data_IF_883153068892
#
_entry.id   IF_883153068892
#
_cell.length_a   1.000
_cell.length_b   1.000
_cell.length_c   1.000
_cell.angle_alpha   90.00
_cell.angle_beta   90.00
_cell.angle_gamma   90.00
#
_symmetry.space_group_name_H-M   'P 1'
#
loop_
_entity.id
_entity.type
_entity.pdbx_description
1 polymer ?
#
# COMPACT_ATOMS: atom_id res chain seq x y z
N UNK A 1 -18.16 9.62 -16.83
CA UNK A 1 -17.65 8.22 -16.57
C UNK A 1 -16.76 7.32 -15.97
N UNK A 2 -17.61 6.27 -15.32
CA UNK A 2 -17.13 5.54 -14.15
C UNK A 2 -15.54 5.06 -15.02
N UNK A 3 -14.72 5.25 -13.53
CA UNK A 3 -13.44 4.74 -14.10
C UNK A 3 -13.26 3.33 -14.04
N UNK A 4 -12.18 2.17 -14.55
CA UNK A 4 -12.20 0.92 -14.75
C UNK A 4 -11.65 0.06 -12.78
N UNK A 5 -12.05 -0.80 -12.51
CA UNK A 5 -11.46 -1.16 -11.06
C UNK A 5 -9.64 -1.44 -11.60
N UNK A 6 -9.13 -1.63 -12.65
CA UNK A 6 -7.55 -1.24 -12.55
C UNK A 6 -7.59 0.24 -12.86
N UNK A 7 -7.94 1.13 -13.37
CA UNK A 7 -8.03 2.39 -13.38
C UNK A 7 -7.56 2.84 -11.99
N UNK A 8 -8.99 2.63 -11.29
CA UNK A 8 -8.77 2.97 -9.94
C UNK A 8 -7.68 2.66 -9.25
N UNK A 9 -7.25 1.13 -9.26
CA UNK A 9 -6.61 0.65 -8.61
C UNK A 9 -4.85 1.16 -8.75
N UNK A 10 -4.71 1.56 -9.78
CA UNK A 10 -3.65 2.28 -10.73
C UNK A 10 -3.85 3.76 -9.78
N UNK A 11 -5.16 4.15 -10.16
CA UNK A 11 -4.91 5.88 -9.41
C UNK A 11 -4.52 5.31 -7.35
N UNK A 12 -4.83 4.52 -7.08
CA UNK A 12 -4.29 4.10 -5.53
C UNK A 12 -2.98 4.09 -5.02
N UNK A 13 -2.40 3.00 -6.34
CA UNK A 13 -0.98 2.56 -6.13
C UNK A 13 -0.21 3.74 -6.59
N UNK A 14 -0.50 4.80 -7.56
CA UNK A 14 0.39 5.79 -7.82
C UNK A 14 0.44 6.95 -6.68
N UNK A 15 -0.13 6.56 -5.91
CA UNK A 15 -0.79 7.99 -4.58
C UNK A 15 -0.23 7.69 -3.35
N UNK A 16 0.75 6.20 -3.80
CA UNK A 16 1.36 5.99 -2.18
C UNK A 16 2.42 7.02 -2.05
N UNK A 17 2.73 7.62 -0.80
CA UNK A 17 3.40 8.46 -0.25
C UNK A 17 2.56 9.75 0.21
N UNK A 18 1.00 9.81 -0.54
CA UNK A 18 0.49 10.69 -0.72
C UNK A 18 -1.26 10.07 0.66
N UNK A 19 -1.42 10.43 1.23
CA UNK A 19 -2.51 9.69 2.05
C UNK A 19 -3.45 10.07 1.46
N UNK A 20 -4.05 11.61 1.49
CA UNK A 20 -4.99 12.27 1.56
C UNK A 20 -5.73 11.52 0.07
N UNK A 21 -4.15 11.53 -1.04
CA UNK A 21 -4.76 11.20 -2.12
C UNK A 21 -5.07 9.51 -2.25
N UNK A 22 -4.43 8.61 -1.46
CA UNK A 22 -4.91 6.91 -1.31
C UNK A 22 -6.35 7.24 -1.10
N UNK A 23 -6.73 7.41 -0.19
CA UNK A 23 -8.04 7.77 0.13
C UNK A 23 -8.65 8.44 -0.28
N UNK A 24 -8.62 9.26 -1.21
CA UNK A 24 -9.29 9.71 -2.11
C UNK A 24 -10.65 8.52 -3.19
N UNK A 25 -10.25 7.55 -3.45
CA UNK A 25 -10.47 6.75 -4.33
C UNK A 25 -11.14 5.67 -3.80
N UNK A 26 -11.10 5.88 -2.05
CA UNK A 26 -11.69 4.75 -1.26
C UNK A 26 -12.97 4.69 -0.82
N UNK A 27 -14.15 4.14 -0.45
CA UNK A 27 -15.48 3.82 -0.05
C UNK A 27 -14.95 4.33 1.61
N UNK A 28 -16.41 4.88 2.08
CA UNK A 28 -15.88 5.37 4.01
C UNK A 28 -16.09 4.11 4.45
N UNK A 29 -16.52 2.94 4.05
CA UNK A 29 -16.84 1.48 4.60
C UNK A 29 -15.71 0.59 4.15
N UNK A 30 -14.78 0.71 3.05
CA UNK A 30 -13.52 0.49 2.61
C UNK A 30 -12.60 -0.09 3.91
N UNK A 31 -12.08 -1.42 3.28
CA UNK A 31 -11.05 -2.44 4.15
C UNK A 31 -9.80 -2.33 3.53
N UNK A 32 -8.78 -2.55 3.84
CA UNK A 32 -7.46 -2.65 3.31
C UNK A 32 -6.65 -3.98 4.07
N UNK A 33 -6.49 -4.92 3.25
CA UNK A 33 -5.41 -6.17 3.75
C UNK A 33 -4.15 -6.04 3.05
N UNK A 34 -3.58 -6.55 4.18
CA UNK A 34 -1.39 -6.57 4.17
C UNK A 34 -1.41 -7.79 3.71
N UNK A 35 -0.34 -8.35 2.98
CA UNK A 35 0.51 -9.40 3.24
C UNK A 35 0.82 -9.79 5.20
N UNK A 36 -0.01 -11.36 5.73
CA UNK A 36 0.37 -11.36 7.11
C UNK A 36 1.34 -11.06 7.57
N UNK A 37 2.76 -11.48 6.91
CA UNK A 37 4.05 -11.48 7.35
C UNK A 37 4.62 -10.06 7.49
N UNK A 38 3.96 -9.15 7.22
CA UNK A 38 4.07 -7.91 7.36
C UNK A 38 3.92 -7.18 8.88
N UNK A 39 5.08 -6.60 9.61
CA UNK A 39 5.01 -6.96 11.00
C UNK A 39 3.76 -5.74 11.51
N UNK A 40 3.18 -6.11 12.62
CA UNK A 40 1.65 -4.72 13.05
C UNK A 40 2.37 -3.69 13.20
N UNK A 41 3.75 -3.72 13.71
CA UNK A 41 4.32 -1.88 13.58
C UNK A 41 4.07 -1.08 12.33
N UNK A 42 4.16 -1.79 11.26
CA UNK A 42 4.45 -1.13 9.89
C UNK A 42 2.71 -0.87 10.07
N UNK A 43 1.90 -2.40 9.63
CA UNK A 43 0.52 -1.83 9.35
C UNK A 43 -0.36 -3.27 10.00
N UNK A 44 -1.48 -2.82 10.40
CA UNK A 44 -2.25 -3.98 11.11
C UNK A 44 -3.07 -4.47 9.76
N UNK A 45 -2.55 -6.04 9.76
CA UNK A 45 -3.24 -7.00 9.05
C UNK A 45 -4.50 -6.60 7.97
N UNK A 46 -5.20 -6.04 8.72
CA UNK A 46 -6.88 -5.72 8.28
C UNK A 46 -6.95 -4.35 8.73
N UNK A 47 -7.41 -3.55 8.42
CA UNK A 47 -7.65 -1.86 8.69
C UNK A 47 -8.70 -1.99 8.07
N UNK A 48 -10.08 -1.16 8.73
CA UNK A 48 -11.49 -1.04 8.25
C UNK A 48 -11.91 0.40 8.53
N UNK A 49 -12.27 0.60 7.51
CA UNK A 49 -12.88 2.32 7.22
C UNK A 49 -11.83 3.27 6.82
N UNK A 50 -12.37 3.92 5.67
CA UNK A 50 -11.50 5.28 5.14
C UNK A 50 -10.76 6.25 6.25
N UNK A 51 -10.76 6.40 7.25
CA UNK A 51 -10.23 7.18 8.13
C UNK A 51 -9.23 6.30 8.97
N UNK A 52 -9.41 5.31 9.56
CA UNK A 52 -8.51 4.78 9.72
C UNK A 52 -7.59 3.77 8.48
N UNK A 53 -7.47 4.19 7.45
CA UNK A 53 -6.47 3.32 6.62
C UNK A 53 -5.69 4.89 6.24
N UNK A 54 -6.63 5.71 6.51
CA UNK A 54 -5.89 7.36 6.40
C UNK A 54 -4.65 7.56 7.40
N UNK A 55 -5.00 7.26 8.67
CA UNK A 55 -4.30 7.10 9.93
C UNK A 55 -3.22 6.44 9.56
N UNK A 56 -3.07 5.35 9.35
CA UNK A 56 -2.12 3.89 8.84
C UNK A 56 -1.26 4.54 8.04
N UNK A 57 -2.06 5.22 6.83
CA UNK A 57 -0.97 5.69 5.39
C UNK A 57 0.17 7.23 6.35
N UNK A 58 -1.07 7.87 6.90
CA UNK A 58 -0.08 8.87 7.47
C UNK A 58 1.23 8.35 8.03
N UNK A 59 1.09 7.14 9.38
CA UNK A 59 2.24 7.21 10.11
C UNK A 59 3.00 6.35 9.30
N UNK A 60 2.77 5.50 7.78
CA UNK A 60 3.72 5.00 7.13
C UNK A 60 4.61 5.64 6.85
N UNK A 61 3.84 6.78 6.09
CA UNK A 61 4.58 7.69 4.79
C UNK A 61 4.95 8.87 5.90
N UNK A 62 5.09 9.27 6.76
CA UNK A 62 5.69 10.08 7.59
C UNK A 62 7.06 9.41 8.94
N UNK A 63 6.41 8.38 9.12
CA UNK A 63 7.66 7.69 10.38
C UNK A 63 8.43 6.70 9.70
N UNK A 64 7.71 5.68 9.02
CA UNK A 64 8.52 4.81 8.28
C UNK A 64 9.36 5.14 7.40
N UNK A 65 8.68 5.40 5.95
CA UNK A 65 9.46 6.73 4.76
C UNK A 65 9.29 7.45 4.75
N UNK A 66 9.89 8.29 4.06
CA UNK A 66 10.04 9.34 3.32
C UNK A 66 8.83 9.59 2.05
N UNK A 67 7.84 9.96 2.46
CA UNK A 67 6.27 9.58 1.73
C UNK A 67 6.84 10.49 0.60
N UNK A 68 7.23 11.60 0.44
CA UNK A 68 7.50 12.61 -0.80
C UNK A 68 8.71 12.04 -1.95
N UNK A 69 9.08 11.20 -1.21
CA UNK A 69 10.39 10.34 -2.34
C UNK A 69 9.74 9.15 -2.91
N UNK A 70 8.71 8.35 -2.27
CA UNK A 70 7.77 7.76 -3.07
C UNK A 70 7.33 8.05 -4.75
N UNK A 71 7.68 6.56 -5.33
CA UNK A 71 7.63 6.62 -6.74
C UNK A 71 7.29 5.31 -7.09
N UNK A 72 5.78 4.99 -7.80
CA UNK A 72 5.66 4.12 -8.48
C UNK A 72 5.70 3.94 -9.82
N UNK A 73 5.84 2.46 -10.51
CA UNK A 73 6.45 1.94 -11.53
C UNK A 73 5.54 1.30 -12.02
N UNK A 74 4.38 1.82 -12.70
CA UNK A 74 3.39 0.42 -12.72
C UNK A 74 3.53 -0.49 -13.87
N UNK A 75 3.53 -1.81 -13.57
CA UNK A 75 4.22 -2.84 -14.84
C UNK A 75 2.66 -3.82 -15.49
N UNK A 76 1.56 -3.88 -14.53
CA UNK A 76 0.56 -4.31 -15.72
C UNK A 76 -0.63 -3.98 -14.64
N UNK A 77 -1.92 -3.54 -15.45
CA UNK A 77 -3.12 -3.24 -14.58
C UNK A 77 -4.08 -4.35 -15.35
N UNK A 78 -5.01 -4.76 -14.93
CA UNK A 78 -6.00 -5.76 -15.48
C UNK A 78 -7.32 -5.55 -14.90
N UNK A 79 -8.41 -5.40 -15.19
CA UNK A 79 -9.63 -5.62 -14.52
C UNK A 79 -10.96 -7.00 -15.61
N UNK A 80 -11.61 -7.23 -14.42
CA UNK A 80 -12.40 -8.06 -14.91
C UNK A 80 -13.68 -8.19 -13.62
N UNK A 81 -15.14 -7.28 -14.31
CA UNK A 81 -16.47 -7.33 -13.50
C UNK A 81 -15.83 -6.17 -12.84
N UNK A 82 -15.94 -6.07 -11.56
CA UNK A 82 -15.63 -4.97 -10.56
C UNK A 82 -14.41 -5.19 -9.66
N UNK A 83 -13.57 -6.22 -10.11
CA UNK A 83 -12.42 -6.84 -9.66
C UNK A 83 -11.13 -5.98 -10.17
N UNK A 84 -10.28 -5.65 -9.77
CA UNK A 84 -9.22 -5.29 -10.67
C UNK A 84 -7.56 -5.24 -9.61
N UNK A 85 -6.84 -5.37 -10.85
CA UNK A 85 -5.11 -6.02 -10.10
C UNK A 85 -4.29 -4.92 -10.85
N UNK A 86 -3.59 -4.93 -10.01
CA UNK A 86 -1.82 -3.37 -10.30
C UNK A 86 -0.70 -3.90 -9.87
N UNK A 87 0.29 -4.40 -10.79
CA UNK A 87 1.60 -5.13 -10.41
C UNK A 87 2.22 -4.06 -10.62
N UNK A 88 3.27 -3.56 -9.76
CA UNK A 88 4.03 -2.18 -9.48
C UNK A 88 5.41 -2.24 -9.03
N UNK A 89 6.21 -1.62 -9.13
CA UNK A 89 7.22 -1.57 -8.49
C UNK A 89 7.01 -0.50 -7.31
N UNK A 90 7.50 -0.24 -6.02
CA UNK A 90 7.08 0.89 -5.31
C UNK A 90 8.66 0.72 -4.86
N UNK A 91 8.96 2.54 -4.64
CA UNK A 91 10.13 2.73 -4.01
C UNK A 91 10.53 4.17 -3.69
N UNK A 92 11.09 4.39 -2.92
CA UNK A 92 11.42 5.69 -2.08
C UNK A 92 12.57 5.82 -0.97
N UNK A 93 12.91 6.79 0.00
CA UNK A 93 13.87 6.28 0.99
C UNK A 93 13.06 6.32 1.96
N UNK A 94 14.00 5.62 3.40
CA UNK A 94 13.49 5.78 4.32
C UNK A 94 14.23 7.27 5.03
N UNK A 95 13.38 7.61 6.45
CA UNK A 95 13.64 9.10 6.89
C UNK A 95 15.09 9.25 6.82
N UNK A 96 15.55 10.09 6.99
CA UNK A 96 17.08 10.97 7.54
C UNK A 96 18.14 10.02 6.89
N UNK A 97 18.05 9.82 5.10
CA UNK A 97 19.06 9.33 4.79
C UNK A 97 19.59 8.31 5.17
N UNK A 98 18.57 7.20 5.71
CA UNK A 98 18.75 5.68 6.47
C UNK A 98 19.16 4.54 5.51
N UNK A 99 18.60 5.18 4.27
CA UNK A 99 18.62 4.15 2.94
C UNK A 99 17.54 4.76 2.17
N UNK A 100 17.34 3.78 0.74
CA UNK A 100 16.56 3.57 0.13
C UNK A 100 15.88 1.95 0.11
N UNK A 101 14.08 2.35 -0.35
CA UNK A 101 13.48 1.49 -0.10
C UNK A 101 13.20 0.97 -1.49
N UNK A 102 13.08 -0.42 -1.98
CA UNK A 102 12.48 -0.64 -3.56
C UNK A 102 11.62 -2.45 -2.99
N UNK A 103 10.24 -2.40 -3.53
CA UNK A 103 9.96 -3.50 -3.30
C UNK A 103 8.97 -3.88 -4.55
N UNK A 104 8.37 -4.73 -4.68
CA UNK A 104 7.61 -5.55 -5.65
C UNK A 104 6.18 -5.46 -4.91
N UNK A 105 5.17 -4.81 -5.52
CA UNK A 105 3.74 -5.38 -5.12
C UNK A 105 2.44 -5.76 -5.98
N UNK A 106 1.90 -6.20 -5.59
CA UNK A 106 0.66 -6.56 -6.85
C UNK A 106 -0.55 -6.29 -5.37
N UNK A 107 -1.61 -5.33 -5.73
CA UNK A 107 -2.29 -4.36 -5.05
C UNK A 107 -4.11 -5.32 -6.24
N UNK A 108 -5.01 -5.71 -5.76
CA UNK A 108 -6.41 -6.11 -5.61
C UNK A 108 -7.60 -5.48 -5.12
N UNK A 109 -8.09 -5.10 -5.92
CA UNK A 109 -9.34 -4.05 -5.51
C UNK A 109 -11.06 -5.07 -6.27
N UNK A 110 -11.74 -4.19 -5.08
CA UNK A 110 -12.68 -4.48 -5.30
C UNK A 110 -13.90 -3.11 -4.90
N UNK A 111 -14.39 -3.05 -6.18
CA UNK A 111 -15.06 -1.42 -6.79
C UNK A 111 -16.53 -1.54 -6.33
N UNK A 112 -17.21 -0.28 -6.41
CA UNK A 112 -18.64 -0.29 -5.73
C UNK A 112 -18.71 1.29 -5.72
N UNK A 113 -19.35 1.53 -7.26
CA UNK A 113 -20.48 2.97 -7.93
C UNK A 113 -18.85 3.80 -8.10
N UNK A 114 -17.77 3.38 -8.61
CA UNK A 114 -16.63 4.43 -8.87
C UNK A 114 -15.86 4.79 -7.64
N UNK A 115 -15.91 3.85 -6.79
CA UNK A 115 -15.09 3.46 -5.48
C UNK A 115 -14.68 2.31 -5.25
N UNK A 116 -13.39 2.32 -4.57
CA UNK A 116 -13.06 1.28 -4.29
C UNK A 116 -13.42 0.65 -2.38
N UNK A 117 -13.85 -0.53 -2.40
CA UNK A 117 -14.22 -1.33 -1.14
C UNK A 117 -13.68 -1.91 -0.63
N UNK A 118 -12.44 -2.62 -1.42
CA UNK A 118 -11.63 -3.49 -0.52
C UNK A 118 -9.96 -3.40 -0.85
N UNK A 119 -9.55 -3.44 -0.25
CA UNK A 119 -7.91 -3.61 -1.22
C UNK A 119 -7.15 -4.77 -0.82
N UNK A 120 -6.36 -5.24 -1.00
CA UNK A 120 -5.68 -6.57 -0.48
C UNK A 120 -4.32 -6.39 -1.49
N UNK A 121 -3.28 -5.91 -0.83
CA UNK A 121 -1.99 -5.59 -0.75
C UNK A 121 -1.17 -6.83 -0.64
N UNK A 122 -0.62 -6.83 -1.62
CA UNK A 122 0.36 -8.23 -1.42
C UNK A 122 1.91 -7.74 -1.86
N UNK A 123 2.96 -7.61 -0.91
CA UNK A 123 4.08 -7.04 -1.43
C UNK A 123 5.23 -8.20 -0.36
N UNK A 124 6.42 -8.25 -1.09
CA UNK A 124 7.11 -9.32 -0.90
C UNK A 124 7.79 -8.75 0.40
N UNK A 125 7.24 -9.60 1.39
CA UNK A 125 7.74 -9.14 2.96
C UNK A 125 9.21 -9.25 3.90
N UNK A 126 9.22 -10.46 3.03
CA UNK A 126 11.04 -10.49 3.27
C UNK A 126 11.59 -9.56 3.19
N UNK A 127 11.52 -9.27 1.66
CA UNK A 127 12.60 -7.97 1.07
C UNK A 127 11.92 -6.77 1.44
N UNK A 128 10.71 -6.82 2.36
CA UNK A 128 10.46 -4.96 3.16
C UNK A 128 11.10 -5.70 4.29
N UNK A 129 11.16 -6.60 5.43
CA UNK A 129 11.74 -6.95 6.20
C UNK A 129 13.55 -6.69 6.04
N UNK A 130 13.97 -6.76 5.62
CA UNK A 130 15.23 -6.98 4.90
C UNK A 130 15.70 -5.60 5.08
N UNK A 131 15.19 -4.34 4.34
CA UNK A 131 15.10 -3.53 3.75
C UNK A 131 15.13 -2.53 4.93
N UNK A 132 14.25 -2.96 6.12
CA UNK A 132 13.75 -2.17 7.22
C UNK A 132 15.04 -1.78 7.91
N UNK A 133 15.48 -3.35 8.17
CA UNK A 133 16.49 -3.82 8.78
C UNK A 133 17.83 -3.24 8.67
N UNK A 134 18.08 -2.95 7.51
CA UNK A 134 19.61 -2.64 7.31
C UNK A 134 19.33 -1.53 6.66
N UNK A 135 18.09 -0.45 7.25
CA UNK A 135 18.15 1.05 7.18
C UNK A 135 18.24 1.37 8.69
N UNK A 136 18.33 0.64 9.83
CA UNK A 136 18.50 0.48 11.44
C UNK A 136 17.56 0.55 12.05
N UNK A 137 16.03 0.05 11.27
CA UNK A 137 14.22 -0.16 11.79
C UNK A 137 14.81 -1.30 12.54
N UNK A 138 14.62 -1.30 13.98
CA UNK A 138 14.11 -2.98 14.76
C UNK A 138 13.09 -2.97 14.52
N UNK A 139 12.81 -3.99 13.71
CA UNK A 139 11.72 -4.97 12.81
C UNK A 139 11.81 -6.43 13.00
N UNK A 140 10.87 -6.98 13.13
CA UNK A 140 11.37 -8.80 12.94
C UNK A 140 9.94 -9.00 11.49
N UNK A 141 10.03 -10.32 11.06
CA UNK A 141 8.95 -11.00 10.62
C UNK A 141 7.82 -11.29 11.59
N UNK A 142 6.46 -11.02 11.19
CA UNK A 142 5.27 -11.21 11.91
C UNK A 142 5.65 -12.95 11.91
N UNK A 143 5.43 -13.20 13.29
CA UNK A 143 5.14 -15.11 13.30
C UNK A 143 4.20 -15.24 12.75
N UNK A 144 4.65 -16.58 11.95
CA UNK A 144 3.64 -17.52 11.91
C UNK A 144 2.60 -18.03 12.52
N UNK A 145 1.13 -17.69 12.77
CA UNK A 145 0.07 -18.17 13.31
C UNK A 145 -0.73 -19.30 12.19
#
# INVERSE_FOLDING_TARGET
MSRTPAELATQLVTAFGRPDDIVAVLAEDATWWITPAIPPEVMDHVSTGREVIRGNMQRVFTQLYNGDTMRTQVHSAISEGNLGTVRFTLSGEFPQGQGTYTNEYCVCVETRDDEITKVWEYVDAAVAVMQMQAAGIDIQPAAAS
#
